data_IF_046724435590
#
_entry.id   IF_046724435590
#
_cell.length_a   1.000
_cell.length_b   1.000
_cell.length_c   1.000
_cell.angle_alpha   90.00
_cell.angle_beta   90.00
_cell.angle_gamma   90.00
#
_symmetry.space_group_name_H-M   'P 1'
#
loop_
_entity.id
_entity.type
_entity.pdbx_description
1 polymer ?
#
# COMPACT_ATOMS: atom_id res chain seq x y z
N UNK A 1 -18.15 20.97 -10.15
CA UNK A 1 -18.12 18.89 -9.83
C UNK A 1 -16.48 19.36 -9.75
N UNK A 2 -16.17 19.56 -8.54
CA UNK A 2 -14.80 20.01 -8.68
C UNK A 2 -13.48 19.21 -8.85
N UNK A 3 -13.82 17.72 -8.67
CA UNK A 3 -12.54 17.38 -9.38
C UNK A 3 -13.07 15.58 -9.78
N UNK A 4 -13.30 15.32 -10.81
CA UNK A 4 -13.67 13.73 -11.66
C UNK A 4 -11.86 12.94 -11.68
N UNK A 5 -12.28 12.16 -10.72
CA UNK A 5 -11.56 11.27 -10.67
C UNK A 5 -11.75 10.05 -11.59
N UNK A 6 -10.88 10.26 -12.72
CA UNK A 6 -10.35 8.39 -13.71
C UNK A 6 -9.94 7.73 -13.65
N UNK A 7 -10.04 6.56 -13.14
CA UNK A 7 -9.44 5.59 -12.69
C UNK A 7 -9.10 4.68 -14.28
N UNK A 8 -8.91 5.03 -15.70
CA UNK A 8 -8.93 4.42 -16.74
C UNK A 8 -7.42 3.51 -16.67
N UNK A 9 -6.48 4.06 -16.37
CA UNK A 9 -5.34 2.92 -15.91
C UNK A 9 -4.31 2.71 -14.58
N UNK A 10 -3.24 1.96 -14.88
CA UNK A 10 -2.59 2.15 -13.38
C UNK A 10 -2.09 2.95 -12.61
N UNK A 11 -1.31 3.87 -13.84
CA UNK A 11 -0.61 5.17 -13.19
C UNK A 11 -1.39 6.26 -12.53
N UNK A 12 -2.94 6.58 -13.09
CA UNK A 12 -3.64 7.28 -13.24
C UNK A 12 -4.62 7.18 -11.79
N UNK A 13 -4.75 5.91 -11.52
CA UNK A 13 -5.35 4.93 -10.33
C UNK A 13 -4.15 5.79 -9.61
N UNK A 14 -3.20 5.14 -9.18
CA UNK A 14 -1.79 5.60 -8.21
C UNK A 14 -2.10 7.15 -7.88
N UNK A 15 -1.76 7.87 -8.99
CA UNK A 15 -2.29 9.63 -8.72
C UNK A 15 -3.44 9.59 -7.92
N UNK A 16 -4.59 9.35 -8.45
CA UNK A 16 -5.49 9.39 -7.37
C UNK A 16 -5.77 9.34 -6.00
N UNK A 17 -5.07 8.15 -5.72
CA UNK A 17 -5.06 7.23 -4.34
C UNK A 17 -4.12 8.57 -3.75
N UNK A 18 -2.94 8.94 -4.52
CA UNK A 18 -1.75 9.92 -3.64
C UNK A 18 -2.84 11.01 -3.33
N UNK A 19 -3.64 11.64 -4.43
CA UNK A 19 -4.47 12.99 -4.15
C UNK A 19 -5.51 12.34 -2.94
N UNK A 20 -5.98 11.51 -3.08
CA UNK A 20 -6.59 11.38 -2.15
C UNK A 20 -6.49 11.17 -0.41
N UNK A 21 -5.84 10.60 -0.49
CA UNK A 21 -5.19 10.56 0.75
C UNK A 21 -4.37 11.88 0.70
N UNK A 22 -3.89 12.62 0.45
CA UNK A 22 -3.21 13.97 0.48
C UNK A 22 -4.80 14.61 1.20
N UNK A 23 -5.69 14.45 0.73
CA UNK A 23 -7.29 15.03 1.02
C UNK A 23 -7.42 14.86 2.15
N UNK A 24 -7.64 13.27 2.70
CA UNK A 24 -7.86 12.83 3.82
C UNK A 24 -6.94 13.67 4.79
N UNK A 25 -5.86 13.33 4.74
CA UNK A 25 -4.98 13.70 5.83
C UNK A 25 -5.33 15.55 5.88
N UNK A 26 -5.38 16.22 5.33
CA UNK A 26 -5.38 17.85 5.31
C UNK A 26 -7.29 18.11 6.16
N UNK A 27 -7.95 17.17 6.14
CA UNK A 27 -9.15 17.41 6.08
C UNK A 27 -9.58 16.82 7.77
N UNK A 28 -8.40 16.01 7.95
CA UNK A 28 -7.96 15.73 9.61
C UNK A 28 -9.36 14.92 10.24
N UNK A 29 -10.12 14.32 9.45
CA UNK A 29 -11.68 13.84 10.21
C UNK A 29 -11.49 12.34 10.11
N UNK A 30 -10.68 11.44 9.10
CA UNK A 30 -10.34 10.15 8.73
C UNK A 30 -9.44 9.54 9.18
N UNK A 31 -9.72 8.59 9.98
CA UNK A 31 -8.65 7.90 10.34
C UNK A 31 -7.79 6.96 9.67
N UNK A 32 -6.58 7.62 9.22
CA UNK A 32 -5.64 6.52 7.91
C UNK A 32 -4.89 5.71 8.54
N UNK A 33 -5.16 5.79 9.90
CA UNK A 33 -4.23 4.11 10.66
C UNK A 33 -5.01 3.46 11.60
N UNK A 34 -5.48 2.98 11.35
CA UNK A 34 -6.37 2.18 11.73
C UNK A 34 -5.83 1.72 13.15
N UNK A 35 -6.46 1.96 14.51
CA UNK A 35 -6.32 1.34 16.09
C UNK A 35 -5.63 -0.18 16.10
N UNK A 36 -6.01 -0.95 15.69
CA UNK A 36 -5.69 -2.66 15.77
C UNK A 36 -4.17 -2.92 14.38
N UNK A 37 -3.29 -1.50 14.17
CA UNK A 37 -2.48 -1.79 13.12
C UNK A 37 -1.63 -1.95 13.95
N UNK A 38 -0.44 -3.05 13.17
CA UNK A 38 0.46 -3.41 14.71
C UNK A 38 2.16 -2.69 13.84
N UNK A 39 2.67 -1.94 14.22
CA UNK A 39 4.18 -1.06 13.80
C UNK A 39 5.27 -1.48 14.87
N UNK A 40 6.32 -1.70 14.03
CA UNK A 40 7.35 -2.66 14.86
C UNK A 40 8.65 -1.90 14.02
N UNK A 41 9.22 -1.21 14.58
CA UNK A 41 10.68 -0.64 14.03
C UNK A 41 10.52 -0.01 12.34
N UNK A 42 9.30 0.72 12.55
CA UNK A 42 8.60 0.68 10.75
C UNK A 42 8.64 2.23 11.41
N UNK A 43 9.06 2.87 9.83
CA UNK A 43 8.72 4.56 9.76
C UNK A 43 7.46 4.59 8.43
N UNK A 44 6.67 5.39 9.23
CA UNK A 44 5.74 5.63 8.48
C UNK A 44 5.99 7.14 7.96
N UNK A 45 5.92 7.33 6.16
CA UNK A 45 6.22 9.11 5.42
C UNK A 45 5.11 9.12 5.33
N UNK A 46 3.76 10.22 6.19
CA UNK A 46 2.67 10.56 5.09
C UNK A 46 2.61 11.30 4.39
N UNK A 47 1.38 11.34 3.44
CA UNK A 47 0.58 10.26 3.61
C UNK A 47 0.28 8.83 3.36
N UNK A 48 -0.50 8.24 4.65
CA UNK A 48 -0.78 6.74 4.50
C UNK A 48 -1.60 6.00 4.77
N UNK A 49 -2.76 5.56 3.98
CA UNK A 49 -3.49 4.71 4.47
C UNK A 49 -3.37 3.19 5.09
N UNK A 50 -3.75 2.65 6.50
CA UNK A 50 -2.81 1.22 6.88
C UNK A 50 -4.43 0.80 7.84
N UNK A 51 -4.89 -0.24 6.90
CA UNK A 51 -6.31 -0.78 7.54
C UNK A 51 -6.20 -1.61 8.42
N UNK A 52 -7.31 -2.18 8.90
CA UNK A 52 -7.15 -3.22 10.37
C UNK A 52 -5.92 -4.54 9.95
N UNK A 53 -5.80 -4.69 11.66
CA UNK A 53 -4.97 -5.94 12.05
C UNK A 53 -3.88 -6.33 10.56
N UNK A 54 -3.35 -4.80 10.44
CA UNK A 54 -2.02 -4.82 9.27
C UNK A 54 -0.99 -4.96 10.52
N UNK A 55 -0.08 -5.55 9.92
CA UNK A 55 1.36 -5.85 10.39
C UNK A 55 2.06 -5.13 10.03
N UNK A 56 3.33 -4.49 10.61
CA UNK A 56 4.03 -4.08 9.65
C UNK A 56 5.50 -4.28 10.14
N UNK A 57 6.65 -4.79 10.22
CA UNK A 57 8.06 -5.01 10.82
C UNK A 57 9.09 -4.57 10.21
N UNK A 58 9.82 -3.72 10.37
CA UNK A 58 11.10 -3.18 10.13
C UNK A 58 11.10 -2.72 8.94
N UNK A 59 10.27 -2.09 8.08
CA UNK A 59 9.93 -1.56 7.06
C UNK A 59 9.85 -0.01 7.11
N UNK A 60 9.67 0.97 5.86
CA UNK A 60 9.72 1.90 5.36
C UNK A 60 8.39 2.16 4.56
N UNK A 61 7.12 3.05 4.90
CA UNK A 61 6.02 2.89 4.47
C UNK A 61 5.70 4.25 3.93
N UNK A 62 5.51 4.34 2.33
CA UNK A 62 5.14 5.96 2.14
C UNK A 62 6.09 6.69 1.10
N UNK A 63 6.23 8.07 0.81
CA UNK A 63 4.43 8.56 1.20
C UNK A 63 3.71 7.94 -0.03
N UNK A 64 1.91 7.98 0.24
CA UNK A 64 1.28 7.79 -0.82
C UNK A 64 1.26 6.30 -0.92
N UNK A 65 1.00 5.46 0.15
CA UNK A 65 0.51 4.15 0.07
C UNK A 65 -0.60 3.86 1.16
N UNK A 66 -1.41 2.94 0.45
CA UNK A 66 -2.24 2.48 1.03
C UNK A 66 -2.40 0.70 0.81
N UNK A 67 -2.80 0.48 2.59
CA UNK A 67 -2.93 -0.91 2.73
C UNK A 67 -3.73 -1.41 3.20
N UNK A 68 -4.35 -2.53 2.72
CA UNK A 68 -5.52 -3.31 3.08
C UNK A 68 -5.56 -4.33 4.42
N UNK A 69 -6.49 -4.40 4.81
CA UNK A 69 -6.79 -4.78 6.38
C UNK A 69 -6.31 -6.56 6.28
N UNK A 70 -5.64 -6.76 7.17
CA UNK A 70 -5.18 -8.17 7.06
C UNK A 70 -4.09 -8.40 6.20
N UNK A 71 -3.08 -7.37 6.53
CA UNK A 71 -2.03 -7.71 5.21
C UNK A 71 -0.71 -7.97 6.41
N UNK A 72 0.34 -8.40 5.83
CA UNK A 72 1.60 -8.47 6.44
C UNK A 72 3.07 -7.97 5.72
N UNK A 73 3.41 -6.58 6.32
CA UNK A 73 4.89 -6.50 5.41
C UNK A 73 5.42 -6.97 6.51
N UNK A 74 7.12 -6.86 5.92
CA UNK A 74 8.15 -7.47 6.49
C UNK A 74 9.52 -6.79 6.22
N UNK A 75 10.38 -6.59 6.64
CA UNK A 75 11.64 -5.92 5.53
C UNK A 75 11.79 -5.46 4.53
N UNK A 76 10.43 -4.34 4.39
CA UNK A 76 10.28 -3.53 3.06
C UNK A 76 10.26 -2.19 2.70
N UNK A 77 10.61 -1.40 1.56
CA UNK A 77 10.69 -0.51 1.79
C UNK A 77 9.66 0.29 0.45
N UNK A 78 8.21 0.54 0.62
CA UNK A 78 6.92 1.13 0.12
C UNK A 78 6.47 2.24 -0.44
N UNK A 79 6.52 2.80 -1.26
CA UNK A 79 6.16 4.05 -1.92
C UNK A 79 5.26 4.66 -3.24
N UNK A 80 4.24 5.60 -3.11
CA UNK A 80 3.39 5.89 -4.37
C UNK A 80 2.82 4.33 -4.42
N UNK A 81 2.33 3.17 -4.18
CA UNK A 81 1.49 1.94 -3.95
C UNK A 81 0.24 1.81 -3.56
N UNK A 82 -0.59 0.67 -4.13
CA UNK A 82 -2.13 -0.06 -3.33
C UNK A 82 -1.86 -0.98 -3.33
N UNK A 83 -1.75 -1.59 -1.81
CA UNK A 83 -1.71 -2.75 -1.23
C UNK A 83 -3.49 -3.01 -0.90
N UNK A 84 -3.52 -3.97 -1.98
CA UNK A 84 -4.95 -4.82 -1.61
C UNK A 84 -4.90 -5.36 -0.10
N UNK A 85 -6.27 -6.11 0.25
CA UNK A 85 -6.24 -6.97 1.58
C UNK A 85 -5.72 -8.06 1.70
N UNK A 86 -5.46 -9.05 2.79
CA UNK A 86 -5.32 -10.22 2.68
C UNK A 86 -3.84 -10.42 2.33
N UNK A 87 -2.81 -9.45 2.31
CA UNK A 87 -1.43 -10.38 1.26
C UNK A 87 -0.18 -10.15 2.63
N UNK A 88 0.59 -10.71 1.94
CA UNK A 88 1.99 -10.46 2.47
C UNK A 88 3.22 -10.22 1.49
N UNK A 89 4.00 -9.35 2.09
CA UNK A 89 5.10 -9.05 1.26
C UNK A 89 5.99 -8.79 2.35
N UNK A 90 7.58 -9.51 1.76
CA UNK A 90 8.58 -9.67 2.97
C UNK A 90 9.98 -9.06 1.50
N UNK A 91 10.95 -8.80 2.36
CA UNK A 91 12.02 -8.29 1.62
C UNK A 91 11.58 -7.67 0.85
N UNK A 92 10.44 -6.85 0.17
CA UNK A 92 10.59 -6.13 -1.08
C UNK A 92 11.10 -4.43 -1.18
N UNK A 93 11.43 -3.74 -2.36
CA UNK A 93 11.26 -2.61 -2.69
C UNK A 93 10.75 -2.46 -3.77
N UNK A 94 9.21 -1.52 -3.74
CA UNK A 94 7.97 -1.30 -4.24
C UNK A 94 8.26 0.23 -4.75
N UNK A 95 7.90 0.77 -5.37
CA UNK A 95 7.35 1.99 -6.38
C UNK A 95 6.39 1.80 -7.19
N UNK A 96 5.67 2.70 -7.03
CA UNK A 96 4.07 2.30 -7.86
C UNK A 96 3.83 0.93 -8.64
N UNK A 97 3.94 0.32 -7.27
CA UNK A 97 3.25 -1.09 -7.08
C UNK A 97 1.31 -1.14 -7.07
N UNK A 98 0.53 -1.96 -7.80
CA UNK A 98 -0.58 -2.27 -7.20
C UNK A 98 -0.10 -3.85 -6.62
N UNK A 99 -0.92 -4.09 -5.63
CA UNK A 99 -0.65 -5.69 -5.39
C UNK A 99 -2.40 -5.86 -4.68
N UNK A 100 -2.38 -7.44 -5.39
CA UNK A 100 -3.88 -7.72 -5.33
C UNK A 100 -4.14 -8.34 -3.88
N UNK A 101 -5.17 -8.86 -3.41
CA UNK A 101 -5.64 -9.63 -2.70
C UNK A 101 -5.17 -10.98 -3.04
N UNK A 102 -5.01 -11.24 -1.06
CA UNK A 102 -4.26 -12.75 -1.28
C UNK A 102 -3.04 -12.94 -2.09
N UNK A 103 -2.30 -12.03 -2.41
CA UNK A 103 -0.75 -12.09 -2.83
C UNK A 103 0.20 -12.52 -1.92
N UNK A 104 1.21 -13.38 -1.93
CA UNK A 104 2.38 -13.61 -1.59
C UNK A 104 3.11 -13.04 -2.63
N UNK A 105 4.30 -12.43 -1.72
CA UNK A 105 5.38 -11.69 -2.38
C UNK A 105 6.80 -11.51 -1.57
N UNK A 106 7.62 -11.85 -2.38
CA UNK A 106 9.28 -12.37 -1.38
C UNK A 106 9.84 -11.94 -2.49
N UNK A 107 10.58 -10.71 -2.15
CA UNK A 107 11.70 -10.13 -3.16
C UNK A 107 13.24 -11.19 -3.07
N UNK A 108 13.59 -11.54 -2.35
CA UNK A 108 14.34 -12.09 -2.06
C UNK A 108 14.29 -13.04 -2.83
N UNK A 109 13.62 -14.14 -3.19
CA UNK A 109 13.06 -15.70 -4.44
C UNK A 109 13.27 -15.02 -6.04
N UNK A 110 13.56 -15.79 -6.82
CA UNK A 110 14.06 -15.17 -8.15
C UNK A 110 12.82 -16.11 -8.64
N UNK A 111 12.00 -16.87 -8.11
CA UNK A 111 10.50 -17.25 -9.02
C UNK A 111 9.82 -16.56 -8.18
N UNK A 112 9.11 -16.21 -8.73
CA UNK A 112 7.61 -15.21 -8.46
C UNK A 112 6.44 -16.24 -9.00
N UNK A 113 4.95 -16.13 -8.37
CA UNK A 113 4.07 -16.42 -8.60
C UNK A 113 2.85 -15.58 -8.30
N UNK A 114 2.33 -15.02 -9.08
CA UNK A 114 1.52 -14.03 -9.30
C UNK A 114 0.36 -13.77 -9.55
N UNK A 115 -0.97 -14.24 -8.88
CA UNK A 115 -2.46 -14.45 -8.81
C UNK A 115 -2.82 -13.13 -9.51
N UNK A 116 -4.49 -13.31 -9.46
CA UNK A 116 -5.71 -12.50 -10.66
C UNK A 116 -4.93 -11.36 -10.71
N UNK A 117 -5.22 -11.36 -12.34
CA UNK A 117 -5.08 -9.74 -13.30
C UNK A 117 -4.29 -8.90 -12.88
N UNK A 118 -2.87 -10.06 -13.07
CA UNK A 118 -1.26 -9.71 -13.01
C UNK A 118 -0.96 -9.55 -14.65
N UNK A 119 -0.27 -8.32 -14.51
CA UNK A 119 0.66 -7.93 -15.91
C UNK A 119 1.87 -7.35 -15.48
N UNK A 120 3.14 -7.87 -15.60
CA UNK A 120 4.50 -7.70 -15.35
C UNK A 120 4.98 -6.34 -16.90
N UNK A 121 5.11 -5.50 -16.39
CA UNK A 121 6.29 -4.66 -16.99
C UNK A 121 6.70 -3.60 -16.66
#
# INVERSE_FOLDING_TARGET
VDEWMDCGNKQVTLETNGKMLNFLLNDGKEQLIDPSAELKNTTVVEPCYIGANVTITNSTIGPNVSIGKNTTIENSTIKNSLIQTSTSIRNAKLNEAMIGNHVQYNGDFSKISIGDYSVLE
#
